data_IF_647252202513
#
_entry.id   IF_647252202513
#
_cell.length_a   1.000
_cell.length_b   1.000
_cell.length_c   1.000
_cell.angle_alpha   90.00
_cell.angle_beta   90.00
_cell.angle_gamma   90.00
#
_symmetry.space_group_name_H-M   'P 1'
#
loop_
_entity.id
_entity.type
_entity.pdbx_description
1 polymer ?
#
# COMPACT_ATOMS: atom_id res chain seq x y z
N UNK A 1 5.70 8.36 -17.56
CA UNK A 1 7.63 8.48 -17.11
C UNK A 1 7.42 8.81 -15.57
N UNK A 2 8.61 8.81 -14.52
CA UNK A 2 8.82 9.12 -13.31
C UNK A 2 9.89 10.34 -13.60
N UNK A 3 9.88 11.60 -12.68
CA UNK A 3 10.95 12.63 -12.78
C UNK A 3 11.57 13.06 -11.39
N UNK A 4 12.42 12.85 -11.15
CA UNK A 4 13.34 13.32 -10.66
C UNK A 4 13.73 14.62 -9.79
N UNK A 5 13.71 15.03 -9.05
CA UNK A 5 13.90 16.45 -8.07
C UNK A 5 14.71 16.40 -7.33
N UNK A 6 15.78 17.10 -7.05
CA UNK A 6 16.31 17.17 -5.99
C UNK A 6 16.23 18.85 -5.02
N UNK A 7 15.96 18.24 -4.05
CA UNK A 7 15.31 19.42 -3.16
C UNK A 7 16.58 20.17 -2.75
N UNK A 8 16.65 21.16 -2.08
CA UNK A 8 17.86 21.75 -1.44
C UNK A 8 18.70 21.24 0.05
N UNK A 9 17.60 20.16 0.66
CA UNK A 9 18.07 19.63 1.58
C UNK A 9 18.19 18.09 1.36
N UNK A 10 18.78 17.75 -0.10
CA UNK A 10 19.01 16.65 -0.85
C UNK A 10 18.04 15.45 -0.61
N UNK A 11 16.83 15.74 -0.56
CA UNK A 11 15.89 14.57 -0.59
C UNK A 11 15.41 14.80 -2.35
N UNK A 12 15.26 13.10 -2.44
CA UNK A 12 14.49 13.09 -4.26
C UNK A 12 13.50 13.18 -4.45
N UNK A 13 12.26 14.10 -4.60
CA UNK A 13 11.07 14.00 -4.67
C UNK A 13 10.99 13.18 -6.72
N UNK A 14 10.64 12.12 -6.46
CA UNK A 14 9.89 11.00 -7.17
C UNK A 14 8.54 11.49 -8.42
N UNK A 15 8.13 11.78 -9.51
CA UNK A 15 6.90 12.69 -9.74
C UNK A 15 6.58 11.91 -11.00
N UNK A 16 5.35 11.20 -11.12
CA UNK A 16 4.95 10.32 -12.22
C UNK A 16 4.12 10.78 -13.07
N UNK A 17 4.57 11.22 -14.01
CA UNK A 17 3.45 11.99 -15.18
C UNK A 17 3.22 11.14 -16.84
N UNK A 18 2.31 11.40 -16.84
CA UNK A 18 2.00 10.62 -17.85
C UNK A 18 2.77 11.17 -19.21
N UNK A 19 2.59 12.43 -19.63
CA UNK A 19 3.46 13.16 -20.66
C UNK A 19 5.32 13.29 -20.57
N UNK A 20 5.62 14.18 -21.42
CA UNK A 20 6.88 14.47 -21.63
C UNK A 20 6.62 16.45 -21.36
N UNK A 21 7.10 16.51 -19.89
CA UNK A 21 6.56 17.92 -19.29
C UNK A 21 7.33 18.92 -20.24
N UNK A 22 6.57 20.41 -20.24
CA UNK A 22 7.15 21.69 -21.02
C UNK A 22 8.40 22.03 -19.66
N UNK A 23 8.96 23.31 -20.25
CA UNK A 23 9.82 23.49 -19.90
C UNK A 23 9.15 24.57 -18.48
N UNK A 24 8.23 25.14 -18.65
CA UNK A 24 7.58 26.05 -17.78
C UNK A 24 6.84 25.07 -16.83
N UNK A 25 6.36 23.73 -16.98
CA UNK A 25 5.73 22.95 -16.09
C UNK A 25 7.02 22.19 -15.18
N UNK A 26 8.16 21.95 -15.82
CA UNK A 26 9.65 21.77 -14.55
C UNK A 26 9.62 22.84 -13.49
N UNK A 27 9.91 24.10 -14.30
CA UNK A 27 10.12 25.53 -13.63
C UNK A 27 8.86 25.73 -12.38
N UNK A 28 7.94 25.51 -12.76
CA UNK A 28 7.04 24.90 -11.66
C UNK A 28 6.58 24.07 -10.47
N UNK A 29 6.70 22.77 -11.25
CA UNK A 29 7.29 21.92 -9.98
C UNK A 29 8.77 22.08 -9.36
N UNK A 30 9.45 22.77 -10.10
CA UNK A 30 11.03 23.18 -9.14
C UNK A 30 10.77 23.94 -8.17
N UNK A 31 9.49 24.91 -8.07
CA UNK A 31 9.52 25.96 -7.32
C UNK A 31 8.36 25.64 -6.02
N UNK A 32 7.62 24.13 -6.95
CA UNK A 32 6.70 23.62 -6.00
C UNK A 32 7.35 22.41 -5.08
N UNK A 33 8.51 22.26 -5.31
CA UNK A 33 8.73 21.45 -4.61
C UNK A 33 10.17 22.43 -3.83
N UNK A 34 10.03 23.34 -3.19
CA UNK A 34 11.35 23.79 -3.06
C UNK A 34 12.46 24.54 -3.23
N UNK A 35 12.45 25.30 -4.58
CA UNK A 35 13.55 25.45 -5.41
C UNK A 35 14.33 24.20 -5.82
N UNK A 36 14.09 22.88 -5.97
CA UNK A 36 14.42 21.81 -6.02
C UNK A 36 14.88 21.98 -7.65
N UNK A 37 15.41 21.01 -8.38
CA UNK A 37 16.24 21.25 -9.35
C UNK A 37 16.36 19.79 -10.18
N UNK A 38 15.74 19.29 -11.24
CA UNK A 38 15.49 18.75 -11.66
C UNK A 38 16.66 17.78 -12.38
N UNK A 39 16.82 16.36 -12.03
CA UNK A 39 17.99 15.45 -11.93
C UNK A 39 17.75 14.97 -13.56
N UNK A 40 18.49 15.38 -14.25
CA UNK A 40 18.44 14.63 -16.13
C UNK A 40 18.96 13.17 -16.29
N UNK A 41 18.33 11.94 -15.44
CA UNK A 41 18.51 10.67 -14.82
C UNK A 41 17.46 9.78 -15.20
N UNK A 42 17.46 8.76 -15.79
CA UNK A 42 16.16 7.98 -15.92
C UNK A 42 16.58 6.77 -14.33
N UNK A 43 17.65 7.07 -13.51
CA UNK A 43 17.88 6.43 -12.56
C UNK A 43 18.86 7.13 -11.52
N UNK A 44 18.65 6.92 -10.37
CA UNK A 44 19.56 7.52 -9.36
C UNK A 44 20.25 6.42 -8.49
N UNK A 45 21.28 6.34 -8.63
CA UNK A 45 22.25 5.70 -7.89
C UNK A 45 22.86 6.29 -6.29
N UNK A 46 22.62 4.62 -5.16
CA UNK A 46 22.40 5.19 -4.25
C UNK A 46 21.81 4.37 -3.08
N UNK A 47 21.97 4.48 -1.53
CA UNK A 47 20.73 3.93 -0.98
C UNK A 47 19.87 5.21 -0.81
N UNK A 48 18.00 4.67 -0.34
CA UNK A 48 17.01 6.03 -0.04
C UNK A 48 16.11 4.74 0.66
N UNK A 49 15.72 5.74 1.46
CA UNK A 49 14.46 5.54 2.45
C UNK A 49 13.47 6.31 1.52
N UNK A 50 12.34 5.61 1.49
CA UNK A 50 11.39 5.95 1.25
C UNK A 50 10.14 4.92 1.12
N UNK A 51 8.66 5.86 0.55
CA UNK A 51 7.75 5.36 1.12
C UNK A 51 7.52 3.49 0.21
N UNK A 52 6.29 2.87 0.61
CA UNK A 52 6.54 1.45 0.16
C UNK A 52 5.73 1.89 -1.37
N UNK A 53 5.97 0.85 -2.23
CA UNK A 53 5.54 0.93 -3.44
C UNK A 53 4.08 0.58 -3.18
N UNK A 54 3.61 -0.22 -2.89
CA UNK A 54 2.16 -0.52 -2.26
C UNK A 54 1.35 0.60 -1.97
N UNK A 55 2.04 1.71 -1.18
CA UNK A 55 1.02 2.77 -0.80
C UNK A 55 1.54 4.26 -1.22
N UNK A 56 0.09 4.55 -1.55
CA UNK A 56 0.24 6.38 -1.82
C UNK A 56 0.16 7.01 -0.39
N UNK A 57 1.39 7.35 -0.37
CA UNK A 57 1.06 8.27 0.71
C UNK A 57 0.29 9.69 1.09
N UNK A 58 -0.68 9.93 2.39
CA UNK A 58 -1.51 11.33 2.07
C UNK A 58 -0.84 11.86 1.91
N UNK A 59 0.85 11.92 2.13
CA UNK A 59 1.75 13.23 1.55
C UNK A 59 1.62 13.50 -0.38
N UNK A 60 1.82 12.19 -0.91
CA UNK A 60 1.53 12.10 -2.19
C UNK A 60 -0.25 12.69 -2.86
N UNK A 61 -1.12 11.99 -2.17
CA UNK A 61 -2.14 12.55 -2.31
C UNK A 61 -2.60 14.14 -2.14
N UNK A 62 -2.33 15.04 -1.73
CA UNK A 62 -2.34 16.18 -1.23
C UNK A 62 -1.54 16.80 -2.74
N UNK A 63 0.08 16.45 -2.32
CA UNK A 63 0.59 17.00 -3.72
C UNK A 63 0.14 16.58 -4.61
N UNK A 64 -0.24 15.41 -5.46
CA UNK A 64 -1.41 15.65 -6.55
C UNK A 64 -2.18 16.72 -6.42
N UNK A 65 -3.11 16.63 -5.75
CA UNK A 65 -3.89 17.99 -5.69
C UNK A 65 -3.86 19.13 -5.54
N UNK A 66 -2.56 19.40 -4.97
CA UNK A 66 -2.22 20.96 -5.41
C UNK A 66 -1.86 21.22 -6.65
N UNK A 67 -1.05 20.06 -7.44
CA UNK A 67 -0.39 20.13 -9.02
C UNK A 67 -1.68 20.25 -9.84
N UNK A 68 -3.07 19.98 -9.13
CA UNK A 68 -3.83 19.88 -10.51
C UNK A 68 -4.70 20.89 -9.85
N UNK A 69 -4.51 21.05 -8.97
CA UNK A 69 -5.17 22.72 -8.73
C UNK A 69 -4.49 24.17 -9.12
N UNK A 70 -2.94 23.98 -9.22
CA UNK A 70 -2.03 24.61 -10.33
C UNK A 70 -2.31 24.51 -11.90
N UNK A 71 -2.85 23.54 -12.47
CA UNK A 71 -3.61 23.30 -13.71
C UNK A 71 -2.14 22.52 -14.15
N UNK A 72 -1.29 21.74 -13.65
CA UNK A 72 -0.20 20.73 -13.79
C UNK A 72 -1.05 19.44 -13.55
N UNK A 73 -1.42 18.94 -15.02
CA UNK A 73 -2.23 18.15 -15.53
C UNK A 73 -1.27 16.60 -15.63
N UNK A 74 -1.74 15.27 -15.90
CA UNK A 74 -1.19 14.27 -16.22
C UNK A 74 0.09 13.81 -14.77
N UNK A 75 -0.53 14.38 -13.72
CA UNK A 75 0.45 14.25 -13.04
C UNK A 75 -0.03 13.01 -11.88
N UNK A 76 0.10 11.90 -11.54
CA UNK A 76 -0.50 10.69 -10.73
C UNK A 76 -0.07 10.70 -9.39
N UNK A 77 1.34 10.52 -9.11
CA UNK A 77 1.65 9.97 -7.76
C UNK A 77 3.19 10.92 -7.78
N UNK A 78 3.40 11.43 -6.49
CA UNK A 78 4.49 12.35 -6.11
C UNK A 78 5.20 11.61 -4.83
N UNK A 79 6.03 11.75 -4.54
CA UNK A 79 6.99 10.60 -3.49
C UNK A 79 8.05 11.71 -3.20
N UNK A 80 8.43 11.38 -1.58
CA UNK A 80 9.52 11.89 -1.17
C UNK A 80 11.04 10.55 -1.06
N UNK A 81 11.66 10.33 -1.31
CA UNK A 81 12.90 9.77 -0.81
C UNK A 81 14.43 10.44 -0.48
N UNK A 82 14.77 9.98 0.65
CA UNK A 82 15.78 10.55 1.31
C UNK A 82 17.03 9.48 1.05
N UNK A 83 18.02 9.90 1.05
CA UNK A 83 19.26 9.81 0.79
C UNK A 83 20.15 8.85 1.89
N UNK A 84 20.57 7.78 2.21
CA UNK A 84 20.91 7.51 3.48
C UNK A 84 22.20 6.76 2.86
N UNK A 85 23.39 6.55 3.95
CA UNK A 85 24.77 6.24 3.88
C UNK A 85 24.67 5.02 3.41
N UNK A 86 24.33 3.81 3.80
CA UNK A 86 23.92 2.59 4.34
C UNK A 86 22.83 1.75 3.63
N UNK A 87 22.82 0.48 3.47
CA UNK A 87 21.71 -0.76 3.11
C UNK A 87 20.64 -0.47 4.42
N UNK A 88 21.76 -0.47 5.39
CA UNK A 88 21.19 -0.77 6.91
C UNK A 88 20.64 0.25 7.58
N UNK A 89 20.55 1.44 7.17
CA UNK A 89 19.96 2.91 7.44
C UNK A 89 18.42 1.94 8.33
N UNK A 90 18.07 2.67 9.45
CA UNK A 90 16.96 2.91 10.10
C UNK A 90 15.94 3.23 9.27
N UNK A 91 14.34 2.42 9.70
CA UNK A 91 13.62 3.38 8.66
C UNK A 91 12.23 2.32 9.54
N UNK A 92 11.08 2.96 9.35
CA UNK A 92 9.86 1.93 9.67
C UNK A 92 9.06 1.08 8.59
N UNK A 93 9.46 -0.07 8.82
CA UNK A 93 9.51 -1.45 7.53
C UNK A 93 7.77 -1.28 7.61
N UNK A 94 6.92 -0.56 8.32
CA UNK A 94 5.07 -0.83 7.79
C UNK A 94 5.30 0.38 6.77
N UNK A 95 5.83 1.89 7.00
CA UNK A 95 5.55 2.68 6.05
C UNK A 95 6.48 2.74 5.37
N UNK A 96 7.87 2.89 5.27
CA UNK A 96 8.89 2.96 4.39
C UNK A 96 9.22 1.27 3.87
N UNK A 97 10.22 1.71 2.69
CA UNK A 97 11.33 0.89 2.55
C UNK A 97 12.43 1.34 1.97
N UNK A 98 13.25 0.44 2.29
CA UNK A 98 15.24 0.77 1.63
C UNK A 98 14.76 0.44 0.29
N UNK A 99 15.79 1.02 -0.62
CA UNK A 99 16.25 0.88 -2.29
C UNK A 99 17.27 1.36 -2.25
N UNK A 100 17.68 0.65 -2.83
CA UNK A 100 18.87 0.23 -4.02
C UNK A 100 18.74 1.01 -5.23
N UNK A 101 19.03 2.09 -5.26
CA UNK A 101 19.16 2.91 -6.46
C UNK A 101 17.59 3.54 -6.63
N UNK A 102 17.10 4.10 -7.47
CA UNK A 102 15.85 4.59 -7.54
C UNK A 102 15.54 5.02 -9.17
N UNK A 103 14.98 4.14 -9.88
CA UNK A 103 14.42 4.27 -11.24
C UNK A 103 13.17 4.84 -11.76
N UNK A 104 12.63 4.41 -12.79
CA UNK A 104 11.55 4.74 -13.87
C UNK A 104 10.46 3.56 -13.11
N UNK A 105 10.70 2.29 -12.31
CA UNK A 105 9.74 1.50 -11.89
C UNK A 105 9.84 1.51 -10.15
N UNK A 106 10.02 2.71 -9.53
CA UNK A 106 9.90 2.95 -8.37
C UNK A 106 8.81 2.66 -8.11
N UNK A 107 7.34 3.19 -8.23
CA UNK A 107 6.19 3.05 -8.43
C UNK A 107 5.41 1.80 -9.20
N UNK A 108 6.45 1.11 -9.49
CA UNK A 108 5.64 -0.43 -9.84
C UNK A 108 5.85 -1.51 -9.35
N UNK A 109 4.14 -1.94 -8.53
CA UNK A 109 4.11 -2.85 -7.86
C UNK A 109 3.77 -4.09 -9.12
N UNK A 110 5.28 -5.00 -8.84
CA UNK A 110 5.36 -6.61 -9.17
C UNK A 110 5.37 -7.65 -8.24
N UNK A 111 3.77 -7.52 -7.76
CA UNK A 111 3.46 -8.79 -6.99
C UNK A 111 2.83 -9.48 -7.79
N UNK A 112 3.04 -11.02 -7.58
CA UNK A 112 2.03 -11.63 -8.18
C UNK A 112 1.26 -12.05 -7.29
N UNK A 113 -0.09 -11.98 -7.43
CA UNK A 113 -0.94 -12.74 -6.06
C UNK A 113 -0.65 -14.16 -5.77
N UNK A 114 -1.23 -14.50 -4.53
CA UNK A 114 -0.90 -15.55 -4.13
C UNK A 114 -2.37 -16.56 -4.72
N UNK A 115 -1.98 -17.87 -5.00
CA UNK A 115 -2.51 -18.42 -5.64
C UNK A 115 -3.86 -18.69 -4.79
N UNK A 116 -5.30 -18.67 -5.04
CA UNK A 116 -6.23 -18.92 -4.19
C UNK A 116 -6.05 -20.12 -3.94
N UNK A 117 -6.30 -20.54 -2.29
CA UNK A 117 -6.09 -21.45 -1.84
C UNK A 117 -7.54 -21.89 -1.20
N UNK A 118 -7.94 -23.09 -1.66
CA UNK A 118 -9.31 -24.19 -0.93
C UNK A 118 -8.62 -24.73 0.76
N UNK A 119 -10.10 -24.48 1.40
CA UNK A 119 -9.90 -25.05 2.56
C UNK A 119 -10.17 -25.92 2.62
N UNK A 120 -9.61 -27.51 3.18
CA UNK A 120 -10.42 -28.90 3.45
C UNK A 120 -11.26 -28.82 4.41
N UNK A 121 -10.33 -28.11 5.39
CA UNK A 121 -10.68 -28.60 7.16
C UNK A 121 -10.93 -26.89 7.94
N UNK A 122 -12.49 -26.58 7.83
CA UNK A 122 -12.35 -25.36 8.17
C UNK A 122 -12.01 -25.48 9.98
N UNK A 123 -12.34 -26.05 10.93
CA UNK A 123 -11.65 -26.04 12.15
C UNK A 123 -10.23 -25.95 12.35
N UNK A 124 -9.55 -26.60 11.53
CA UNK A 124 -8.28 -26.27 11.67
C UNK A 124 -7.56 -25.19 11.16
N UNK A 125 -8.27 -24.82 10.09
CA UNK A 125 -8.20 -23.43 9.89
C UNK A 125 -8.37 -21.92 10.39
N UNK A 126 -9.31 -22.31 10.56
CA UNK A 126 -10.20 -21.40 12.17
C UNK A 126 -9.12 -20.99 12.98
N UNK A 127 -8.42 -22.41 13.60
CA UNK A 127 -7.42 -22.44 15.06
C UNK A 127 -6.19 -21.83 14.62
N UNK A 128 -5.12 -22.13 13.23
CA UNK A 128 -4.63 -21.89 13.21
C UNK A 128 -4.42 -19.90 11.95
N UNK A 129 -5.29 -19.62 11.87
CA UNK A 129 -5.24 -18.03 11.33
C UNK A 129 -5.97 -17.22 12.74
N UNK A 130 -6.51 -17.82 13.80
CA UNK A 130 -6.98 -17.41 14.90
C UNK A 130 -8.08 -16.97 14.12
N UNK A 131 -9.07 -17.09 13.44
CA UNK A 131 -10.17 -16.19 12.64
C UNK A 131 -11.37 -16.55 14.17
N UNK A 132 -11.50 -16.65 14.92
CA UNK A 132 -12.23 -16.81 16.44
C UNK A 132 -13.99 -16.97 15.61
N UNK A 133 -13.81 -18.11 14.79
CA UNK A 133 -15.04 -18.67 14.50
C UNK A 133 -16.14 -19.57 15.44
N UNK A 134 -17.26 -19.47 15.91
CA UNK A 134 -18.26 -19.97 16.43
C UNK A 134 -18.54 -21.31 15.36
N UNK A 135 -18.92 -22.63 16.61
CA UNK A 135 -19.51 -24.15 15.89
C UNK A 135 -21.04 -23.64 15.33
N UNK A 136 -21.50 -22.59 15.39
CA UNK A 136 -22.27 -22.16 14.53
C UNK A 136 -21.94 -21.43 13.33
N UNK A 137 -21.32 -20.70 13.15
CA UNK A 137 -20.66 -20.04 12.03
C UNK A 137 -19.85 -21.16 11.35
N UNK A 138 -18.83 -21.76 11.91
CA UNK A 138 -18.48 -23.35 11.26
C UNK A 138 -19.60 -23.98 10.46
N UNK A 139 -20.62 -24.51 11.06
CA UNK A 139 -21.55 -25.50 10.86
C UNK A 139 -22.32 -24.30 9.47
N UNK A 140 -22.52 -22.92 9.31
CA UNK A 140 -23.08 -22.30 8.34
C UNK A 140 -22.20 -22.54 7.19
N UNK A 141 -20.75 -22.20 7.39
CA UNK A 141 -19.65 -22.39 6.29
C UNK A 141 -19.65 -23.70 5.93
N UNK A 142 -19.66 -24.81 6.66
CA UNK A 142 -20.37 -26.37 5.77
C UNK A 142 -21.19 -26.09 4.84
N UNK A 143 -22.27 -25.66 5.37
CA UNK A 143 -24.03 -25.30 4.77
C UNK A 143 -23.57 -24.74 3.29
N UNK A 144 -22.24 -23.38 3.36
CA UNK A 144 -22.06 -23.15 2.31
C UNK A 144 -21.36 -24.08 1.03
N UNK A 145 -20.57 -24.42 1.96
CA UNK A 145 -19.45 -25.60 1.02
C UNK A 145 -20.83 -26.33 0.37
N UNK A 146 -21.56 -27.36 0.98
CA UNK A 146 -22.35 -27.89 0.46
C UNK A 146 -23.28 -27.22 -0.93
N UNK A 147 -23.89 -26.24 -0.59
CA UNK A 147 -24.46 -25.61 -1.56
C UNK A 147 -24.02 -24.93 -3.26
N UNK A 148 -22.61 -24.72 -2.62
CA UNK A 148 -21.81 -24.59 -4.03
C UNK A 148 -21.06 -25.74 -4.16
N UNK A 149 -21.37 -27.13 -3.21
CA UNK A 149 -20.72 -28.26 -4.25
C UNK A 149 -19.23 -28.16 -4.51
N UNK A 150 -18.52 -27.27 -3.79
CA UNK A 150 -16.44 -27.33 -3.40
C UNK A 150 -16.78 -26.45 -2.07
N UNK A 151 -15.39 -26.76 -1.78
CA UNK A 151 -14.62 -26.15 -0.43
C UNK A 151 -14.78 -24.86 -0.53
N UNK A 152 -14.88 -23.85 0.67
CA UNK A 152 -14.51 -22.48 0.67
C UNK A 152 -12.81 -22.06 0.13
N UNK A 153 -13.13 -20.67 -0.55
CA UNK A 153 -11.17 -20.40 -0.18
C UNK A 153 -11.08 -19.56 0.87
N UNK A 154 -9.54 -19.93 1.16
CA UNK A 154 -8.93 -19.22 2.32
C UNK A 154 -9.76 -16.90 2.12
N UNK A 155 -9.43 -16.44 1.17
CA UNK A 155 -10.39 -15.25 1.03
C UNK A 155 -12.12 -15.26 1.36
N UNK A 156 -12.84 -16.54 0.94
CA UNK A 156 -13.84 -16.56 1.67
C UNK A 156 -14.14 -16.36 3.14
N UNK A 157 -13.63 -17.34 3.47
CA UNK A 157 -13.55 -18.19 5.42
C UNK A 157 -12.87 -16.25 5.50
N UNK A 158 -11.72 -15.98 5.58
CA UNK A 158 -11.54 -14.04 6.04
C UNK A 158 -12.45 -13.53 5.82
N UNK A 159 -12.77 -13.76 4.95
CA UNK A 159 -13.95 -12.29 4.67
C UNK A 159 -15.15 -11.88 5.54
N UNK A 160 -15.93 -13.50 5.66
CA UNK A 160 -17.13 -14.03 6.67
C UNK A 160 -15.84 -13.88 7.63
N UNK A 161 -15.43 -14.02 8.36
CA UNK A 161 -14.49 -13.88 9.61
C UNK A 161 -14.36 -12.28 9.54
N UNK A 162 -14.05 -11.64 8.98
CA UNK A 162 -13.50 -10.32 9.52
C UNK A 162 -15.21 -9.69 9.25
N UNK A 163 -16.30 -9.87 8.81
CA UNK A 163 -17.58 -9.04 8.86
C UNK A 163 -18.18 -9.39 9.87
N UNK A 164 -17.87 -10.62 10.76
CA UNK A 164 -18.23 -11.24 12.15
C UNK A 164 -17.18 -10.70 13.30
N UNK A 165 -16.37 -10.40 12.87
CA UNK A 165 -15.04 -10.66 13.65
C UNK A 165 -15.44 -9.40 14.83
N UNK A 166 -14.89 -9.90 15.96
CA UNK A 166 -14.65 -9.17 17.55
C UNK A 166 -14.72 -7.88 17.70
N UNK A 167 -13.34 -7.27 16.08
CA UNK A 167 -13.35 -5.83 16.04
C UNK A 167 -13.88 -4.87 16.14
N UNK A 168 -15.29 -5.17 15.47
CA UNK A 168 -16.90 -4.38 15.15
C UNK A 168 -17.61 -4.62 16.60
N UNK A 169 -17.03 -5.42 17.33
CA UNK A 169 -17.79 -5.65 19.23
C UNK A 169 -19.53 -6.22 18.43
N UNK A 170 -19.73 -6.68 17.54
CA UNK A 170 -20.91 -7.31 17.47
C UNK A 170 -21.26 -8.59 17.93
N UNK A 171 -20.45 -9.57 18.36
CA UNK A 171 -20.84 -10.96 19.17
C UNK A 171 -20.75 -10.20 20.53
N UNK A 172 -20.20 -9.29 21.09
CA UNK A 172 -20.30 -8.84 22.74
C UNK A 172 -21.68 -8.34 22.44
N UNK A 173 -22.00 -7.29 21.94
CA UNK A 173 -23.65 -6.47 21.68
C UNK A 173 -24.33 -7.95 21.97
N UNK A 174 -24.47 -8.52 21.27
CA UNK A 174 -25.51 -9.73 21.13
C UNK A 174 -25.31 -10.71 22.13
N UNK A 175 -24.32 -10.94 22.77
CA UNK A 175 -24.31 -11.71 24.43
C UNK A 175 -25.18 -11.81 25.08
N UNK A 176 -25.02 -12.66 26.06
CA UNK A 176 -26.25 -12.39 27.58
C UNK A 176 -24.85 -12.55 28.55
N UNK A 177 -25.33 -11.18 29.84
CA UNK A 177 -24.38 -11.11 30.72
C UNK A 177 -24.98 -12.27 31.47
N UNK A 178 -24.27 -13.25 32.55
CA UNK A 178 -25.13 -13.84 33.43
C UNK A 178 -23.97 -13.25 34.46
N UNK A 179 -24.55 -12.77 35.98
CA UNK A 179 -23.92 -12.02 37.01
C UNK A 179 -24.50 -12.64 38.13
N UNK A 180 -23.99 -13.39 38.71
CA UNK A 180 -23.82 -14.62 39.99
C UNK A 180 -23.63 -13.21 41.67
#
# INVERSE_FOLDING_TARGET
MILFFRTPSKSVIATEIDHKPSQDEINELCWLYGDATLEDAQQLQGFYVGPRREMITPWSTNAVEITQNMSLNGISRIEEYFPVDSEDAEHDPMLQRMYNGIGQDVFTVNHQPEPIKYVDDLEKYNEEEGLALSEDEIAYLHKLEKENGRPLTDSEIFGFAQINSEHCRHKIFGGQFIID
#
